data_IF_035535168481
#
_entry.id   IF_035535168481
#
_cell.length_a   1.000
_cell.length_b   1.000
_cell.length_c   1.000
_cell.angle_alpha   90.00
_cell.angle_beta   90.00
_cell.angle_gamma   90.00
#
_symmetry.space_group_name_H-M   'P 1'
#
loop_
_entity.id
_entity.type
_entity.pdbx_description
1 polymer ?
#
# COMPACT_ATOMS: atom_id res chain seq x y z
N UNK A 1 1.64 -19.78 9.89
CA UNK A 1 1.99 -18.68 9.10
C UNK A 1 2.17 -17.68 9.08
N UNK A 2 3.04 -17.03 8.55
CA UNK A 2 4.37 -15.54 9.31
C UNK A 2 2.72 -14.20 8.49
N UNK A 3 2.37 -13.74 9.34
CA UNK A 3 1.80 -12.43 8.47
C UNK A 3 2.52 -11.39 7.99
N UNK A 4 2.10 -10.84 6.35
CA UNK A 4 2.95 -10.11 5.80
C UNK A 4 3.56 -9.01 6.61
N UNK A 5 4.58 -8.90 6.96
CA UNK A 5 5.67 -7.21 7.52
C UNK A 5 4.19 -6.41 7.31
N UNK A 6 3.46 -5.94 6.72
CA UNK A 6 2.64 -4.73 7.00
C UNK A 6 1.64 -5.31 8.05
N UNK A 7 1.16 -6.19 8.41
CA UNK A 7 -0.01 -6.40 9.27
C UNK A 7 0.60 -5.79 10.64
N UNK A 8 2.15 -6.44 10.91
CA UNK A 8 3.06 -6.05 12.59
C UNK A 8 2.80 -4.57 12.58
N UNK A 9 3.47 -4.12 11.47
CA UNK A 9 3.94 -2.70 11.41
C UNK A 9 2.31 -1.65 11.74
N UNK A 10 1.44 -2.42 10.94
CA UNK A 10 -0.21 -1.08 10.69
C UNK A 10 -0.46 -1.44 12.33
N UNK A 11 -0.91 -2.65 12.55
CA UNK A 11 -0.95 -3.04 14.08
C UNK A 11 -0.50 -2.41 14.85
N UNK A 12 0.90 -2.41 14.96
CA UNK A 12 1.75 -1.08 16.22
C UNK A 12 1.33 -0.23 16.02
N UNK A 13 1.02 0.56 14.48
CA UNK A 13 0.77 2.07 14.64
C UNK A 13 -0.69 2.25 14.56
N UNK A 14 -0.97 1.71 14.80
CA UNK A 14 -3.31 1.44 15.20
C UNK A 14 -3.26 1.73 16.51
N UNK A 15 -2.23 0.94 17.57
CA UNK A 15 -2.54 1.06 18.82
C UNK A 15 -1.60 2.33 19.36
N UNK A 16 -1.21 2.78 18.63
CA UNK A 16 -0.72 4.66 18.94
C UNK A 16 -1.28 5.98 18.27
N UNK A 17 -2.78 5.58 17.72
CA UNK A 17 -3.97 6.27 17.56
C UNK A 17 -4.72 6.72 18.78
N UNK A 18 -4.62 8.38 18.88
CA UNK A 18 -5.16 8.97 20.34
C UNK A 18 -6.74 8.76 20.44
N UNK A 19 -7.54 8.16 19.25
CA UNK A 19 -9.17 8.27 19.21
C UNK A 19 -9.71 7.10 19.66
N UNK A 20 -8.40 5.75 20.01
CA UNK A 20 -9.00 4.75 20.69
C UNK A 20 -9.80 3.53 19.63
N UNK A 21 -10.09 4.00 18.69
CA UNK A 21 -10.80 3.31 17.58
C UNK A 21 -9.68 2.02 17.43
N UNK A 22 -10.85 1.02 16.73
CA UNK A 22 -9.97 -0.68 16.07
C UNK A 22 -9.35 -0.43 14.72
N UNK A 23 -8.47 -1.00 14.35
CA UNK A 23 -8.47 -0.68 12.93
C UNK A 23 -8.10 -2.11 12.12
N UNK A 24 -8.44 -2.80 11.39
CA UNK A 24 -7.89 -3.60 10.62
C UNK A 24 -7.31 -3.75 9.33
N UNK A 25 -6.14 -4.29 8.77
CA UNK A 25 -5.76 -4.35 7.53
C UNK A 25 -6.32 -5.78 6.81
N UNK A 26 -6.85 -5.66 5.64
CA UNK A 26 -7.65 -6.65 4.59
C UNK A 26 -6.89 -6.67 3.06
N UNK A 27 -6.52 -7.63 2.55
CA UNK A 27 -6.13 -7.85 1.91
C UNK A 27 -6.65 -8.50 0.62
N UNK A 28 -7.08 -6.77 -0.43
CA UNK A 28 -7.77 -7.54 -1.16
C UNK A 28 -7.32 -7.17 -2.75
N UNK A 29 -7.06 -8.56 -3.65
CA UNK A 29 -6.79 -8.66 -4.69
C UNK A 29 -7.14 -7.91 -6.05
N UNK A 30 -8.45 -7.90 -5.84
CA UNK A 30 -9.59 -6.66 -6.38
C UNK A 30 -10.20 -5.71 -6.40
N UNK A 31 -9.17 -5.33 -5.67
CA UNK A 31 -9.24 -3.82 -5.15
C UNK A 31 -8.37 -2.99 -6.89
N UNK A 32 -9.99 -1.70 -7.01
CA UNK A 32 -9.05 -1.26 -8.16
C UNK A 32 -9.15 0.70 -7.52
N UNK A 33 -8.00 0.85 -8.41
CA UNK A 33 -7.83 2.53 -8.26
C UNK A 33 -9.44 3.24 -8.13
N UNK A 34 -9.58 4.41 -7.82
CA UNK A 34 -10.65 5.39 -8.16
C UNK A 34 -12.13 5.08 -8.07
N UNK A 35 -12.29 3.75 -7.53
CA UNK A 35 -13.92 3.22 -7.28
C UNK A 35 -13.73 2.88 -5.71
N UNK A 36 -13.57 3.56 -4.98
CA UNK A 36 -13.92 3.36 -3.80
C UNK A 36 -15.40 2.91 -3.23
N UNK A 37 -15.68 1.48 -2.75
CA UNK A 37 -16.98 1.77 -2.29
C UNK A 37 -18.00 2.87 -1.88
N UNK A 38 -19.35 2.86 -1.62
CA UNK A 38 -19.42 4.45 -0.82
C UNK A 38 -19.22 4.76 0.53
N UNK A 39 -18.44 5.13 0.79
CA UNK A 39 -18.59 5.22 2.27
C UNK A 39 -16.92 5.73 2.48
N UNK A 40 -16.44 5.05 2.05
CA UNK A 40 -14.90 4.76 1.96
C UNK A 40 -14.43 5.73 1.07
N UNK A 41 -12.97 6.41 1.41
CA UNK A 41 -12.01 7.05 1.65
C UNK A 41 -10.72 6.40 0.71
N UNK A 42 -9.93 7.03 -0.01
CA UNK A 42 -9.00 6.39 -1.17
C UNK A 42 -7.65 7.19 -0.70
N UNK A 43 -6.64 5.95 -0.65
CA UNK A 43 -5.35 6.57 -0.61
C UNK A 43 -4.42 5.97 -1.56
N UNK A 44 -3.79 6.54 -2.54
CA UNK A 44 -3.00 5.67 -3.55
C UNK A 44 -1.47 6.07 -2.69
N UNK A 45 -0.56 5.45 -2.44
CA UNK A 45 0.73 5.37 -2.16
C UNK A 45 2.13 4.95 -3.20
N UNK A 46 2.68 5.66 -3.20
CA UNK A 46 4.02 5.01 -4.37
C UNK A 46 4.80 4.51 -3.10
N UNK A 47 5.68 2.90 -3.74
CA UNK A 47 6.79 2.25 -3.13
C UNK A 47 7.40 1.76 -3.85
N UNK A 48 8.44 0.94 -4.05
CA UNK A 48 9.14 0.05 -4.82
C UNK A 48 8.82 -1.32 -4.23
N UNK A 49 8.84 -1.98 -5.52
CA UNK A 49 8.96 -3.65 -5.45
C UNK A 49 9.58 -4.37 -5.92
N UNK A 50 10.05 -5.29 -5.89
CA UNK A 50 10.57 -6.65 -6.35
C UNK A 50 9.60 -7.02 -6.85
N UNK A 51 9.73 -7.85 -8.28
CA UNK A 51 8.66 -8.63 -9.19
C UNK A 51 9.24 -9.97 -9.52
N UNK A 52 8.24 -11.00 -9.76
CA UNK A 52 9.12 -11.91 -10.19
C UNK A 52 8.91 -12.48 -11.34
N UNK A 53 9.28 -12.92 -12.51
CA UNK A 53 8.79 -13.76 -13.81
C UNK A 53 7.81 -15.06 -13.42
N UNK A 54 6.55 -14.55 -13.88
CA UNK A 54 5.80 -15.69 -14.43
C UNK A 54 5.91 -17.19 -15.18
N UNK A 55 6.91 -16.53 -16.17
CA UNK A 55 7.28 -17.80 -17.07
C UNK A 55 8.00 -19.10 -16.45
N UNK A 56 9.14 -17.76 -16.26
CA UNK A 56 10.12 -18.92 -15.50
C UNK A 56 10.69 -18.75 -14.32
N UNK A 57 10.08 -18.28 -13.38
CA UNK A 57 10.40 -18.49 -11.81
C UNK A 57 11.06 -17.53 -11.16
N UNK A 58 12.48 -17.81 -12.04
CA UNK A 58 13.83 -17.60 -11.54
C UNK A 58 14.69 -15.88 -11.45
N UNK A 59 13.58 -15.42 -12.77
CA UNK A 59 14.19 -13.66 -12.97
C UNK A 59 13.12 -13.00 -12.35
N UNK A 60 14.25 -11.69 -11.36
CA UNK A 60 13.53 -10.69 -10.45
C UNK A 60 13.97 -9.60 -10.92
N UNK A 61 12.90 -8.42 -11.18
CA UNK A 61 13.03 -7.16 -11.56
C UNK A 61 12.60 -6.34 -10.31
N UNK A 62 13.57 -4.61 -10.24
CA UNK A 62 12.85 -3.89 -9.21
C UNK A 62 12.20 -3.17 -10.05
N UNK A 63 10.68 -2.49 -8.95
CA UNK A 63 10.28 -1.00 -10.05
C UNK A 63 10.80 -0.60 -8.72
N UNK A 64 10.61 0.80 -9.33
CA UNK A 64 10.96 2.10 -7.94
C UNK A 64 9.50 2.41 -8.07
N UNK A 65 8.53 2.56 -8.75
CA UNK A 65 7.37 3.45 -9.53
C UNK A 65 6.16 2.45 -9.05
N UNK A 66 5.64 1.95 -8.17
CA UNK A 66 4.97 1.13 -7.95
C UNK A 66 3.75 1.73 -6.80
N UNK A 67 2.62 1.92 -7.41
CA UNK A 67 1.56 2.19 -7.00
C UNK A 67 0.73 1.29 -6.21
N UNK A 68 0.22 1.60 -4.95
CA UNK A 68 -0.54 0.87 -3.96
C UNK A 68 -1.80 1.54 -3.52
N UNK A 69 -3.06 0.74 -3.66
CA UNK A 69 -4.06 1.64 -3.74
C UNK A 69 -4.50 1.34 -2.09
N UNK A 70 -4.71 1.71 -1.31
CA UNK A 70 -5.71 1.51 0.11
C UNK A 70 -7.51 2.14 -0.04
N UNK A 71 -8.43 1.30 0.10
CA UNK A 71 -9.63 1.91 0.12
C UNK A 71 -9.96 1.84 1.95
N UNK A 72 -10.35 2.89 2.45
CA UNK A 72 -10.44 3.14 3.89
C UNK A 72 -11.42 3.55 4.43
N UNK A 73 -11.92 2.97 5.62
CA UNK A 73 -13.27 3.10 5.97
C UNK A 73 -13.30 2.79 7.71
N UNK A 74 -13.83 4.13 8.06
CA UNK A 74 -14.19 4.19 9.47
C UNK A 74 -15.81 4.43 9.81
N UNK A 75 -16.14 3.44 10.55
CA UNK A 75 -17.85 3.37 11.01
C UNK A 75 -18.08 2.95 12.47
N UNK A 76 -18.44 4.02 13.47
CA UNK A 76 -18.53 3.40 14.67
C UNK A 76 -17.45 2.87 15.26
N UNK A 77 -16.06 3.84 15.28
CA UNK A 77 -15.06 3.46 16.04
C UNK A 77 -14.47 1.95 15.54
N UNK A 78 -14.61 1.59 14.26
CA UNK A 78 -13.87 0.32 13.66
C UNK A 78 -14.06 0.82 12.07
N UNK A 79 -12.36 0.83 11.98
CA UNK A 79 -11.87 1.02 10.94
C UNK A 79 -11.33 -0.74 10.06
N UNK A 80 -11.55 -0.25 8.76
CA UNK A 80 -11.30 -1.41 8.10
C UNK A 80 -9.90 -0.51 6.58
N UNK A 81 -9.04 -0.83 6.51
CA UNK A 81 -8.20 -0.57 5.39
C UNK A 81 -8.37 -2.09 4.14
N UNK A 82 -8.71 -1.72 2.71
CA UNK A 82 -8.23 -2.98 1.79
C UNK A 82 -6.99 -2.43 1.02
N UNK A 83 -6.14 -3.28 0.99
CA UNK A 83 -4.95 -2.83 0.05
C UNK A 83 -4.57 -4.25 -0.67
N UNK A 84 -3.79 -4.45 -1.81
CA UNK A 84 -3.29 -5.51 -2.37
C UNK A 84 -2.41 -5.92 -1.47
N UNK A 85 -1.71 -7.27 -1.68
CA UNK A 85 -0.94 -8.25 -1.03
C UNK A 85 0.34 -7.87 -1.68
N UNK A 86 1.17 -7.23 -1.37
CA UNK A 86 2.61 -6.65 -2.48
C UNK A 86 4.09 -7.39 -1.12
N UNK A 87 4.73 -7.57 -1.64
CA UNK A 87 6.41 -7.14 -0.86
C UNK A 87 6.97 -6.20 -1.02
N UNK A 88 7.51 -5.52 -0.82
CA UNK A 88 7.81 -3.89 -0.66
C UNK A 88 8.65 -3.82 0.94
N UNK A 89 10.47 -3.42 -0.10
CA UNK A 89 11.44 -3.14 1.29
C UNK A 89 11.04 -1.80 2.03
N UNK A 90 10.33 -1.06 0.73
CA UNK A 90 9.94 0.29 1.81
C UNK A 90 8.54 0.40 2.20
N UNK A 91 8.36 -1.18 2.83
CA UNK A 91 6.71 -0.97 3.57
C UNK A 91 6.49 0.09 4.52
N UNK A 92 7.58 0.08 5.68
CA UNK A 92 7.24 1.05 6.53
C UNK A 92 7.06 2.27 6.61
N UNK A 93 7.63 2.57 5.14
CA UNK A 93 7.79 3.81 5.01
C UNK A 93 6.00 4.09 4.20
N UNK A 94 5.61 3.13 3.70
CA UNK A 94 3.92 3.10 2.52
C UNK A 94 2.89 3.13 4.14
N UNK A 95 3.26 2.53 5.19
CA UNK A 95 2.20 2.09 6.14
C UNK A 95 2.22 3.17 7.15
N UNK A 96 3.29 4.29 7.51
CA UNK A 96 3.89 5.52 7.92
C UNK A 96 2.96 6.40 6.86
N UNK A 97 2.36 6.44 5.93
CA UNK A 97 2.04 7.23 5.15
C UNK A 97 0.67 6.68 4.87
N UNK A 98 -0.35 5.84 5.11
CA UNK A 98 -0.55 5.22 5.00
C UNK A 98 -2.14 5.84 6.63
N UNK A 99 -1.06 5.88 7.60
CA UNK A 99 -1.40 6.08 8.68
C UNK A 99 -1.80 8.01 8.67
N UNK A 100 -0.91 8.72 8.03
CA UNK A 100 -1.16 10.01 8.44
C UNK A 100 -2.29 10.52 7.60
N UNK A 101 -2.71 8.95 6.34
CA UNK A 101 -3.85 9.36 5.72
C UNK A 101 -5.32 9.12 6.27
N UNK A 102 -5.12 8.55 6.96
CA UNK A 102 -6.29 7.52 7.97
C UNK A 102 -6.94 8.71 8.64
N UNK A 103 -5.36 9.60 9.29
CA UNK A 103 -6.04 10.89 10.24
C UNK A 103 -6.23 11.79 9.67
N UNK A 104 -5.69 11.99 8.61
CA UNK A 104 -6.65 13.30 7.67
C UNK A 104 -7.94 12.71 7.28
N UNK A 105 -7.98 11.72 6.78
CA UNK A 105 -9.55 11.83 5.71
C UNK A 105 -10.73 10.98 6.28
N UNK A 106 -10.16 9.95 7.51
CA UNK A 106 -11.18 9.47 8.26
C UNK A 106 -11.19 9.92 9.83
N UNK A 107 -10.05 11.16 10.40
CA UNK A 107 -10.51 11.53 11.49
C UNK A 107 -10.83 12.76 11.26
N UNK A 108 -10.07 13.84 10.01
CA UNK A 108 -10.64 15.11 9.76
C UNK A 108 -9.33 15.79 10.29
N UNK A 109 -7.75 15.09 10.87
CA UNK A 109 -7.34 15.98 11.55
C UNK A 109 -6.38 16.94 10.42
N UNK A 110 -6.39 18.28 11.49
CA UNK A 110 -5.42 19.35 10.18
C UNK A 110 -3.88 18.82 10.48
N UNK A 111 -3.62 18.38 9.13
CA UNK A 111 -2.44 17.93 8.97
C UNK A 111 -1.99 18.25 7.94
N UNK A 112 -0.51 18.67 8.07
CA UNK A 112 0.38 18.73 6.81
C UNK A 112 0.35 17.75 5.49
N UNK A 113 0.70 17.43 4.36
CA UNK A 113 0.52 16.39 3.38
C UNK A 113 2.15 16.73 3.05
N UNK A 114 2.66 15.85 3.63
CA UNK A 114 4.17 15.57 3.36
C UNK A 114 4.41 13.96 3.18
N UNK A 115 4.05 13.93 2.59
CA UNK A 115 4.69 12.24 1.92
C UNK A 115 5.96 12.01 2.11
N UNK A 116 6.27 11.11 2.72
CA UNK A 116 7.56 10.03 2.70
C UNK A 116 8.02 9.50 1.66
N UNK A 117 8.93 9.58 0.75
CA UNK A 117 9.59 9.02 -0.58
C UNK A 117 9.82 7.77 -0.08
N UNK A 118 9.23 6.43 -0.96
CA UNK A 118 10.30 5.55 -0.40
C UNK A 118 11.45 5.62 -0.88
N UNK A 119 12.66 4.53 -0.69
CA UNK A 119 13.75 4.44 -1.21
C UNK A 119 13.90 3.83 -2.57
N UNK A 120 15.23 4.34 -3.23
CA UNK A 120 14.93 3.81 -4.99
C UNK A 120 16.18 2.11 -4.45
N UNK A 121 14.99 1.29 -5.08
CA UNK A 121 15.84 0.19 -5.19
C UNK A 121 17.44 -0.04 -6.65
N UNK A 122 18.32 -0.50 -6.69
CA UNK A 122 18.90 -1.13 -7.73
C UNK A 122 18.30 -1.12 -8.96
N UNK A 123 18.46 -0.45 -9.72
CA UNK A 123 17.64 -0.98 -11.34
C UNK A 123 18.60 -1.93 -11.53
N UNK A 124 18.12 -3.57 -11.39
CA UNK A 124 19.00 -4.38 -11.90
C UNK A 124 19.27 -5.26 -13.16
N UNK A 125 17.91 -4.91 -13.78
CA UNK A 125 17.63 -4.61 -15.28
C UNK A 125 16.70 -4.30 -15.94
N UNK A 126 16.65 -4.01 -17.42
CA UNK A 126 15.67 -3.16 -18.07
C UNK A 126 14.19 -3.62 -17.82
N UNK A 127 13.53 -2.70 -17.48
CA UNK A 127 12.06 -2.81 -17.13
C UNK A 127 11.36 -3.48 -18.54
N UNK A 128 10.68 -4.90 -18.68
CA UNK A 128 10.19 -5.09 -19.43
C UNK A 128 8.91 -5.27 -19.25
N UNK A 129 7.94 -4.38 -19.71
CA UNK A 129 6.45 -4.41 -19.23
C UNK A 129 5.61 -5.76 -19.76
N UNK A 130 5.87 -6.56 -21.19
CA UNK A 130 5.56 -7.37 -20.86
C UNK A 130 5.29 -8.59 -19.69
N UNK A 131 7.00 -8.60 -19.16
CA UNK A 131 6.80 -9.32 -18.36
C UNK A 131 6.61 -8.61 -16.78
N UNK A 132 6.41 -7.64 -16.71
CA UNK A 132 5.63 -6.85 -15.21
C UNK A 132 4.56 -7.23 -15.07
N UNK A 133 4.02 -7.92 -13.97
CA UNK A 133 3.07 -8.09 -13.32
C UNK A 133 2.24 -7.23 -12.99
N UNK A 134 2.91 -5.87 -12.95
CA UNK A 134 2.37 -4.43 -12.18
C UNK A 134 1.76 -4.07 -13.45
N UNK A 135 2.23 -3.79 -14.75
CA UNK A 135 2.21 -3.40 -16.04
C UNK A 135 0.99 -4.28 -16.94
N UNK A 136 1.36 -5.54 -16.56
CA UNK A 136 0.05 -6.38 -17.04
C UNK A 136 -0.85 -6.38 -16.46
N UNK A 137 -1.19 -5.50 -15.16
CA UNK A 137 -2.30 -5.13 -14.05
C UNK A 137 -2.99 -4.08 -14.48
N UNK A 138 -2.31 -2.87 -15.38
CA UNK A 138 -2.10 -1.83 -15.41
C UNK A 138 -1.77 -0.61 -14.10
N UNK A 139 -0.77 -1.37 -13.26
CA UNK A 139 -0.35 -0.46 -11.79
C UNK A 139 0.83 0.34 -11.96
N UNK A 140 1.43 -0.12 -13.13
CA UNK A 140 2.61 0.61 -13.46
C UNK A 140 2.63 1.68 -13.74
N UNK A 141 3.00 3.07 -13.18
CA UNK A 141 3.60 4.30 -14.41
C UNK A 141 5.20 4.39 -14.24
N UNK A 142 5.54 3.65 -15.15
CA UNK A 142 6.95 3.86 -15.89
C UNK A 142 6.85 4.43 -17.54
#
# INVERSE_FOLDING_TARGET
LLQPPWHNIFQTQVKNLKQGDSWRLQFDRKIVPHRPNLGWKEYIGKTSARFRCTDCGRREWNSNCVTVIFHMHLESGQGTVKTPDIYSQNIKILVENLMEEIRIQCYNENRYRAERLPESLPITRQHEPSHCQACIEGICDL
#
